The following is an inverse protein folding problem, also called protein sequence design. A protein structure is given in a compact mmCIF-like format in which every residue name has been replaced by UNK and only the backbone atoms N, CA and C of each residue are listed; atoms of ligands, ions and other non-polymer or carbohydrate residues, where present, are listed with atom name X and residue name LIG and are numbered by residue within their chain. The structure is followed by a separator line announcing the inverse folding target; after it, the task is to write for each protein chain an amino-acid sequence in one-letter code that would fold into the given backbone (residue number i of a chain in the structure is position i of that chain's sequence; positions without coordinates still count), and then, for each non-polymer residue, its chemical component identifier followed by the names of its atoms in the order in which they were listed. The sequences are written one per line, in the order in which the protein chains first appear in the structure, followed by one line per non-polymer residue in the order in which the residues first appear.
data_IF_313635529230
#
_entry.id   IF_313635529230
#
_cell.length_a   1.000
_cell.length_b   1.000
_cell.length_c   1.000
_cell.angle_alpha   90.00
_cell.angle_beta   90.00
_cell.angle_gamma   90.00
#
_symmetry.space_group_name_H-M   'P 1'
#
loop_
_entity.id
_entity.type
_entity.pdbx_description
1 polymer ?
#
# COMPACT_ATOMS: atom_id res chain seq x y z
N UNK A 1 23.77 -12.75 -56.78
CA UNK A 1 23.46 -11.01 -56.20
C UNK A 1 21.82 -11.63 -56.44
N UNK A 2 22.12 -11.02 -54.76
CA UNK A 2 20.78 -11.76 -53.64
C UNK A 2 20.19 -10.67 -53.17
N UNK A 3 19.08 -9.80 -52.99
CA UNK A 3 18.52 -9.25 -52.36
C UNK A 3 18.10 -9.49 -50.87
N UNK A 4 18.06 -8.38 -49.93
CA UNK A 4 17.41 -9.06 -48.74
C UNK A 4 17.39 -7.76 -47.86
N UNK A 5 16.63 -6.81 -48.37
CA UNK A 5 16.11 -5.28 -47.76
C UNK A 5 15.39 -5.70 -45.91
N UNK A 6 16.51 -5.53 -44.99
CA UNK A 6 15.96 -5.39 -43.71
C UNK A 6 15.29 -4.95 -42.92
N UNK A 7 13.73 -5.55 -42.66
CA UNK A 7 12.48 -4.71 -42.37
C UNK A 7 12.83 -4.07 -40.71
N UNK A 8 13.11 -3.04 -40.03
CA UNK A 8 12.91 -2.34 -38.52
C UNK A 8 11.78 -2.67 -38.55
N UNK A 9 11.29 -3.86 -37.76
CA UNK A 9 9.85 -3.77 -36.88
C UNK A 9 9.70 -3.01 -35.71
N UNK A 10 9.34 -1.90 -36.01
CA UNK A 10 9.66 -1.12 -34.94
C UNK A 10 8.40 -2.00 -34.07
N UNK A 11 8.66 -2.27 -32.73
CA UNK A 11 7.95 -2.88 -31.52
C UNK A 11 7.16 -1.80 -30.77
N UNK A 12 5.76 -1.90 -30.85
CA UNK A 12 5.31 -1.07 -29.69
C UNK A 12 5.80 -0.64 -28.43
N UNK A 13 6.21 0.37 -28.45
CA UNK A 13 7.00 1.26 -27.67
C UNK A 13 5.74 0.91 -26.53
N UNK A 14 6.29 0.12 -25.48
CA UNK A 14 5.84 -0.03 -23.84
C UNK A 14 5.89 1.14 -23.44
N UNK A 15 4.76 2.36 -22.93
CA UNK A 15 4.65 3.41 -22.10
C UNK A 15 5.27 2.70 -20.88
N UNK A 16 6.34 3.50 -20.30
CA UNK A 16 6.52 3.07 -18.95
C UNK A 16 5.82 3.52 -18.11
N UNK A 17 4.85 1.83 -17.84
CA UNK A 17 4.23 1.74 -16.46
C UNK A 17 4.49 2.88 -15.78
N UNK A 18 3.54 4.12 -14.99
CA UNK A 18 4.35 4.89 -14.12
C UNK A 18 4.61 3.64 -12.40
N UNK A 19 5.73 3.56 -12.41
CA UNK A 19 5.99 2.65 -11.38
C UNK A 19 5.44 3.55 -10.22
N UNK A 20 3.82 2.75 -9.72
CA UNK A 20 3.56 3.24 -8.55
C UNK A 20 4.34 3.08 -7.68
N UNK A 21 4.99 3.84 -7.02
CA UNK A 21 5.68 3.64 -6.10
C UNK A 21 4.99 3.49 -5.01
N UNK A 22 5.16 2.77 -3.91
CA UNK A 22 4.20 1.92 -3.03
C UNK A 22 4.43 2.96 -2.09
N UNK A 23 3.52 3.49 -1.20
CA UNK A 23 3.47 4.83 -0.10
C UNK A 23 4.57 3.91 1.04
N UNK A 24 4.91 4.60 1.23
CA UNK A 24 6.20 4.48 2.06
C UNK A 24 5.46 5.14 3.61
N UNK A 25 6.11 4.79 4.07
CA UNK A 25 6.02 4.42 6.03
C UNK A 25 6.50 6.72 6.10
N UNK A 26 7.71 6.85 5.56
CA UNK A 26 8.20 8.37 5.29
C UNK A 26 7.22 8.85 4.67
N UNK A 27 6.66 8.88 3.76
CA UNK A 27 5.34 9.59 3.10
C UNK A 27 4.25 10.09 4.15
N UNK A 28 3.88 8.74 4.86
CA UNK A 28 2.78 8.70 5.63
C UNK A 28 2.83 9.66 6.29
N UNK A 29 4.20 10.01 7.38
CA UNK A 29 4.74 10.55 8.29
C UNK A 29 4.82 11.95 8.54
N UNK A 30 5.41 12.39 7.37
CA UNK A 30 5.76 13.77 6.33
C UNK A 30 3.88 14.47 6.19
N UNK A 31 2.72 13.33 5.92
CA UNK A 31 1.50 14.05 5.17
C UNK A 31 1.05 14.16 6.95
N UNK A 32 1.10 13.07 7.67
CA UNK A 32 0.60 13.39 9.24
C UNK A 32 1.24 14.45 9.64
N UNK A 33 2.32 14.93 9.80
CA UNK A 33 3.12 16.20 10.33
C UNK A 33 2.66 17.07 9.78
N UNK A 34 1.89 17.36 8.06
CA UNK A 34 1.39 18.49 7.78
C UNK A 34 0.17 18.96 7.96
N UNK A 35 -0.86 17.98 8.47
CA UNK A 35 -2.22 17.63 8.97
C UNK A 35 -2.24 18.04 10.24
N UNK A 36 -1.19 17.48 10.80
CA UNK A 36 -1.74 18.00 12.54
C UNK A 36 -1.00 19.29 12.14
N UNK A 37 -0.09 19.90 12.13
CA UNK A 37 0.22 21.44 12.06
C UNK A 37 -0.54 22.44 11.31
N UNK A 38 -1.98 21.70 10.38
CA UNK A 38 -2.59 23.07 10.01
C UNK A 38 -3.74 22.72 10.87
N UNK A 39 -4.09 21.96 12.01
CA UNK A 39 -5.53 21.89 12.68
C UNK A 39 -5.19 22.87 13.82
N UNK A 40 -5.07 24.03 13.53
CA UNK A 40 -5.15 25.03 14.84
C UNK A 40 -6.50 25.24 15.35
N UNK A 41 -6.73 24.90 16.64
CA UNK A 41 -8.02 24.72 17.27
C UNK A 41 -9.34 24.37 16.56
N UNK A 42 -9.84 23.26 16.90
CA UNK A 42 -10.72 22.99 17.32
C UNK A 42 -11.09 21.20 17.36
N UNK A 43 -11.95 20.39 17.95
CA UNK A 43 -12.54 19.19 18.06
C UNK A 43 -11.78 18.25 18.45
N UNK A 44 -11.67 17.88 19.93
CA UNK A 44 -11.74 16.45 20.56
C UNK A 44 -11.96 15.57 20.31
N UNK A 45 -13.18 15.40 19.20
CA UNK A 45 -13.58 14.47 19.07
C UNK A 45 -13.53 13.59 17.57
N UNK A 46 -13.26 14.81 16.63
CA UNK A 46 -12.63 14.26 15.50
C UNK A 46 -10.94 14.34 15.58
N UNK A 47 -9.94 14.36 16.23
CA UNK A 47 -8.92 14.47 16.51
C UNK A 47 -8.57 13.21 16.91
N UNK A 48 -9.68 12.92 17.63
CA UNK A 48 -9.49 11.23 18.07
C UNK A 48 -9.80 10.45 17.23
N UNK A 49 -10.63 10.30 16.40
CA UNK A 49 -10.82 9.40 14.94
C UNK A 49 -10.01 9.50 13.78
N UNK A 50 -9.55 10.99 13.78
CA UNK A 50 -8.13 10.54 13.06
C UNK A 50 -6.94 10.02 13.36
N UNK A 51 -7.02 10.22 14.23
CA UNK A 51 -5.45 9.76 15.69
C UNK A 51 -6.10 8.12 15.38
N UNK A 52 -6.94 7.35 15.62
CA UNK A 52 -7.21 5.75 15.30
C UNK A 52 -6.93 5.41 14.03
N UNK A 53 -7.24 6.45 12.99
CA UNK A 53 -7.49 6.11 11.53
C UNK A 53 -5.50 6.12 11.25
N UNK A 54 -5.03 7.05 12.08
CA UNK A 54 -3.77 7.35 11.38
C UNK A 54 -2.96 6.21 12.29
N UNK A 55 -3.34 5.52 13.53
CA UNK A 55 -2.54 4.36 14.00
C UNK A 55 -2.63 3.49 13.13
N UNK A 56 -3.99 3.24 12.59
CA UNK A 56 -4.53 1.72 12.36
C UNK A 56 -3.44 2.15 10.36
N UNK A 57 -3.38 2.83 9.84
CA UNK A 57 -3.01 3.17 8.79
C UNK A 57 -1.27 2.90 8.54
N UNK A 58 -0.38 3.32 9.67
CA UNK A 58 0.49 2.92 10.00
C UNK A 58 1.08 1.78 10.61
N UNK A 59 -0.10 1.16 11.49
CA UNK A 59 -0.06 -0.55 11.39
C UNK A 59 0.23 -1.45 9.90
N UNK A 60 -0.75 -0.73 8.99
CA UNK A 60 -1.20 -1.69 8.34
C UNK A 60 0.98 -1.56 7.16
N UNK A 61 0.66 -0.27 7.25
CA UNK A 61 2.39 0.21 6.39
C UNK A 61 3.29 -0.57 7.10
N UNK A 62 3.46 -0.74 8.72
CA UNK A 62 4.68 -1.63 9.22
C UNK A 62 4.39 -3.39 8.64
N UNK A 63 2.99 -3.57 8.36
CA UNK A 63 2.41 -5.09 8.02
C UNK A 63 3.04 -5.14 7.01
N UNK A 64 3.03 -4.53 5.93
CA UNK A 64 3.12 -4.61 4.26
C UNK A 64 5.04 -4.53 4.41
N UNK A 65 5.51 -3.34 5.02
CA UNK A 65 6.76 -3.48 5.47
C UNK A 65 7.93 -4.92 5.93
N UNK A 66 7.14 -5.22 6.63
CA UNK A 66 7.53 -6.55 7.68
C UNK A 66 7.06 -7.81 6.57
N UNK A 67 6.02 -8.19 6.11
CA UNK A 67 6.30 -8.88 4.98
C UNK A 67 6.72 -8.56 3.72
N UNK A 68 7.11 -7.97 3.24
CA UNK A 68 8.00 -7.54 2.07
C UNK A 68 9.33 -7.95 2.41
N UNK A 69 9.87 -7.66 3.79
CA UNK A 69 11.37 -8.22 4.57
C UNK A 69 10.97 -9.93 4.60
N UNK A 70 9.89 -10.36 4.89
CA UNK A 70 9.70 -11.61 5.14
C UNK A 70 10.11 -12.74 3.60
N UNK A 71 9.47 -11.53 2.77
CA UNK A 71 9.31 -12.34 1.50
C UNK A 71 10.76 -12.87 0.78
N UNK A 72 11.93 -12.03 1.27
CA UNK A 72 13.40 -11.34 0.83
C UNK A 72 14.06 -12.21 1.80
N UNK A 73 13.55 -12.83 2.78
CA UNK A 73 14.45 -13.71 3.54
C UNK A 73 14.18 -15.35 3.05
N UNK A 74 15.07 -16.12 2.76
CA UNK A 74 15.04 -17.30 2.44
C UNK A 74 14.81 -18.48 3.50
N UNK A 75 14.88 -17.56 4.79
CA UNK A 75 14.41 -18.69 5.78
C UNK A 75 13.55 -18.73 6.64
N UNK A 76 12.75 -18.00 6.02
CA UNK A 76 11.01 -17.58 6.63
C UNK A 76 10.08 -18.93 5.94
N UNK A 77 9.19 -19.07 7.17
CA UNK A 77 8.16 -20.08 6.98
C UNK A 77 6.42 -19.72 6.38
N UNK A 78 6.22 -20.08 5.65
CA UNK A 78 5.01 -20.40 5.09
C UNK A 78 3.81 -19.87 5.67
N UNK A 79 3.82 -20.32 7.03
CA UNK A 79 3.07 -19.84 8.21
C UNK A 79 3.55 -18.35 8.55
N UNK A 80 4.31 -17.46 8.99
CA UNK A 80 4.69 -16.37 8.97
C UNK A 80 3.90 -15.36 7.94
N UNK A 81 3.71 -15.80 6.64
CA UNK A 81 3.51 -15.08 5.78
C UNK A 81 2.21 -15.57 5.50
N UNK A 82 1.56 -15.65 6.01
CA UNK A 82 -0.34 -16.34 6.54
C UNK A 82 -0.57 -15.43 7.54
N UNK A 83 0.26 -15.28 8.56
CA UNK A 83 0.08 -14.23 9.72
C UNK A 83 -0.15 -12.61 9.30
N UNK A 84 0.73 -12.98 8.61
CA UNK A 84 0.53 -10.96 7.72
C UNK A 84 -0.57 -11.24 6.95
N UNK A 85 -1.14 -12.46 6.11
CA UNK A 85 -2.37 -11.68 5.14
C UNK A 85 -3.34 -11.90 6.07
N UNK A 86 -3.55 -12.60 7.28
CA UNK A 86 -4.86 -12.36 8.62
C UNK A 86 -4.74 -10.86 9.05
N UNK A 87 -3.46 -10.48 9.57
CA UNK A 87 -3.41 -9.05 10.50
C UNK A 87 -3.57 -8.25 9.16
N UNK A 88 -3.00 -8.30 8.10
CA UNK A 88 -2.91 -7.29 7.41
C UNK A 88 -4.72 -7.10 6.67
N UNK A 89 -5.48 -8.45 6.34
CA UNK A 89 -6.96 -8.12 6.20
C UNK A 89 -7.75 -7.94 6.76
N UNK A 90 -7.89 -7.98 8.53
CA UNK A 90 -8.57 -7.41 9.18
C UNK A 90 -8.16 -5.67 9.28
N UNK A 91 -7.33 -5.42 9.48
CA UNK A 91 -6.68 -3.67 9.48
C UNK A 91 -7.06 -3.43 8.15
N UNK A 92 -7.06 -3.62 6.97
CA UNK A 92 -7.62 -3.53 5.66
C UNK A 92 -8.90 -2.95 6.05
N UNK A 93 -9.81 -3.99 6.22
CA UNK A 93 -11.15 -3.83 6.35
C UNK A 93 -11.44 -2.73 7.23
N UNK A 94 -11.02 -2.47 8.45
CA UNK A 94 -11.39 -1.44 9.62
C UNK A 94 -11.00 -0.28 9.27
N UNK A 95 -9.85 -0.11 8.40
CA UNK A 95 -9.52 1.28 7.29
C UNK A 95 -10.65 1.57 6.11
N UNK A 96 -11.18 0.32 5.98
CA UNK A 96 -12.46 0.29 4.56
C UNK A 96 -13.63 1.22 5.58
N UNK A 97 -14.18 0.29 6.41
CA UNK A 97 -15.15 1.08 7.10
C UNK A 97 -15.01 2.59 8.24
N UNK A 98 -13.51 3.03 8.35
CA UNK A 98 -13.14 4.56 8.65
C UNK A 98 -13.42 5.30 7.16
N UNK A 99 -12.67 5.03 6.13
CA UNK A 99 -12.77 5.84 5.29
C UNK A 99 -14.54 6.33 4.49
N UNK A 100 -15.18 4.80 4.65
CA UNK A 100 -16.67 4.70 4.38
C UNK A 100 -17.23 5.82 5.07
N UNK A 101 -16.81 6.09 6.69
CA UNK A 101 -17.64 6.33 8.00
C UNK A 101 -17.44 7.77 8.56
N UNK A 102 -16.33 8.47 8.07
CA UNK A 102 -15.71 9.77 8.52
C UNK A 102 -15.37 10.77 7.33
N UNK A 103 -15.30 11.33 7.74
CA UNK A 103 -14.62 12.84 6.91
C UNK A 103 -12.80 13.07 7.33
N UNK A 104 -12.40 11.77 6.21
CA UNK A 104 -10.74 12.41 6.77
C UNK A 104 -10.02 12.83 5.79
N UNK A 105 -9.27 13.94 5.81
CA UNK A 105 -7.92 14.40 4.95
C UNK A 105 -7.95 13.11 3.35
N UNK A 106 -7.62 14.20 2.24
CA UNK A 106 -8.28 12.91 1.63
C UNK A 106 -6.68 12.24 1.12
N UNK A 107 -5.64 13.30 1.87
CA UNK A 107 -4.40 13.05 1.35
C UNK A 107 -4.13 11.19 2.07
N UNK A 108 -4.44 11.49 3.33
CA UNK A 108 -4.76 9.76 4.06
C UNK A 108 -5.85 9.21 3.58
N UNK A 109 -6.34 9.23 3.01
CA UNK A 109 -7.76 8.16 2.12
C UNK A 109 -6.78 7.39 1.30
N UNK A 110 -6.05 8.65 0.44
CA UNK A 110 -5.32 8.16 -0.82
C UNK A 110 -4.41 6.97 -0.47
N UNK A 111 -3.10 7.49 0.64
CA UNK A 111 -2.69 6.60 0.87
C UNK A 111 -3.28 5.42 1.79
N UNK A 112 -3.87 5.57 2.77
CA UNK A 112 -5.37 3.97 2.68
C UNK A 112 -5.21 2.91 1.57
N UNK A 113 -5.88 4.12 0.78
CA UNK A 113 -6.48 2.81 -0.18
C UNK A 113 -5.44 2.25 -1.05
N UNK A 114 -4.42 3.23 -1.55
CA UNK A 114 -3.36 2.61 -1.91
C UNK A 114 -2.28 1.36 -1.42
N UNK A 115 -2.20 1.96 -0.08
CA UNK A 115 -2.27 0.22 0.83
C UNK A 115 -3.02 -1.09 0.81
N UNK A 116 -3.99 -0.71 0.65
CA UNK A 116 -5.11 -1.31 1.20
C UNK A 116 -5.17 -2.38 -1.00
N UNK A 117 -4.88 -1.71 -1.92
CA UNK A 117 -4.92 -2.09 -2.73
C UNK A 117 -3.55 -3.05 -2.70
N UNK A 118 -2.21 -2.17 -2.25
CA UNK A 118 -1.06 -3.40 -2.49
C UNK A 118 -1.47 -4.54 -1.92
N UNK A 119 -2.08 -4.35 -0.71
CA UNK A 119 -2.40 -5.78 -0.02
C UNK A 119 -3.09 -7.07 -0.61
N UNK A 120 -3.74 -6.20 -1.43
CA UNK A 120 -5.06 -7.17 -2.09
C UNK A 120 -4.52 -7.80 -3.19
N UNK A 121 -3.19 -6.76 -4.42
CA UNK A 121 -2.94 -7.60 -4.84
C UNK A 121 -1.43 -8.74 -4.78
N UNK A 122 -0.85 -8.45 -3.38
CA UNK A 122 -0.03 -9.15 -3.06
C UNK A 122 -1.07 -10.93 -2.26
N UNK A 123 -2.20 -10.59 -1.72
CA UNK A 123 -2.63 -11.37 -1.06
C UNK A 123 -3.59 -12.56 -2.74
N UNK A 124 -3.73 -11.59 -3.81
CA UNK A 124 -3.66 -12.35 -5.08
C UNK A 124 -2.62 -13.26 -5.10
N UNK A 125 -1.37 -12.52 -5.50
CA UNK A 125 -0.25 -13.40 -5.93
C UNK A 125 0.07 -14.13 -4.99
N UNK A 126 -0.25 -14.37 -3.72
CA UNK A 126 -0.28 -15.80 -2.76
C UNK A 126 -0.91 -16.64 -2.85
N UNK A 127 -1.80 -16.19 -3.66
CA UNK A 127 -3.24 -17.41 -3.31
C UNK A 127 -3.00 -17.99 -4.72
N UNK A 128 -2.40 -17.43 -5.67
CA UNK A 128 -2.17 -17.81 -7.24
C UNK A 128 -0.67 -18.63 -7.02
N UNK A 129 -0.33 -18.84 -5.71
CA UNK A 129 1.16 -19.62 -6.11
C UNK A 129 2.36 -19.24 -6.43
N UNK A 130 2.10 -17.38 -6.87
CA UNK A 130 3.23 -17.06 -6.99
C UNK A 130 4.62 -17.10 -6.36
N UNK A 131 4.39 -16.88 -5.30
CA UNK A 131 5.44 -17.45 -4.09
C UNK A 131 5.66 -18.53 -3.81
N UNK A 132 5.71 -19.89 -4.21
CA UNK A 132 5.75 -21.27 -4.07
C UNK A 132 6.69 -21.57 -4.92
#
# INVERSE_FOLDING_TARGET
MTIGSIIQVLGPKQAPEKEVKAPSKSSFEAILQREMGRSGNSHSMEFSKQAEFSQKLEYLLDLLDNYQNSLASPQKESSELRSYFYQMGEISNQLEEIISSQNLPEALKEIAQESIFLFRKEQAKFLTGLYA
#
